data_IF_264204529816
#
_entry.id   IF_264204529816
#
_cell.length_a   1.000
_cell.length_b   1.000
_cell.length_c   1.000
_cell.angle_alpha   90.00
_cell.angle_beta   90.00
_cell.angle_gamma   90.00
#
_symmetry.space_group_name_H-M   'P 1'
#
loop_
_entity.id
_entity.type
_entity.pdbx_description
1 polymer ?
#
# COMPACT_ATOMS: atom_id res chain seq x y z
N UNK A 1 -16.79 30.33 45.38
CA UNK A 1 -17.41 29.31 45.01
C UNK A 1 -17.26 27.41 45.10
N UNK A 2 -18.37 26.89 45.39
CA UNK A 2 -17.90 25.36 44.89
C UNK A 2 -18.05 24.85 43.91
N UNK A 3 -17.01 24.26 43.19
CA UNK A 3 -17.02 23.90 41.43
C UNK A 3 -16.93 22.22 41.61
N UNK A 4 -17.37 21.99 40.42
CA UNK A 4 -17.69 20.14 40.57
C UNK A 4 -16.18 19.82 39.42
N UNK A 5 -15.39 19.26 39.33
CA UNK A 5 -14.19 18.69 38.74
C UNK A 5 -14.87 17.24 38.41
N UNK A 6 -14.61 16.95 36.88
CA UNK A 6 -15.19 16.02 36.51
C UNK A 6 -13.25 14.96 35.97
N UNK A 7 -13.06 14.19 36.78
CA UNK A 7 -12.09 13.30 35.98
C UNK A 7 -12.52 11.87 35.89
N UNK A 8 -12.15 11.82 34.12
CA UNK A 8 -12.22 10.50 33.76
C UNK A 8 -11.23 9.61 33.79
N UNK A 9 -11.57 8.63 34.51
CA UNK A 9 -10.07 7.30 34.37
C UNK A 9 -10.72 5.77 33.72
N UNK A 10 -10.20 4.99 33.22
CA UNK A 10 -10.39 4.26 32.36
C UNK A 10 -9.58 3.54 33.40
N UNK A 11 -10.24 2.21 33.92
CA UNK A 11 -9.15 0.86 34.63
C UNK A 11 -9.37 -0.35 33.74
N UNK A 12 -10.28 -0.34 32.61
CA UNK A 12 -10.22 -1.25 31.56
C UNK A 12 -10.87 -0.88 30.37
N UNK A 13 -10.72 -1.22 29.33
CA UNK A 13 -11.19 -0.55 28.29
C UNK A 13 -13.26 -0.75 27.91
N UNK A 14 -13.38 -1.81 29.01
CA UNK A 14 -14.57 -1.62 28.81
C UNK A 14 -15.88 -0.90 29.88
N UNK A 15 -14.77 0.37 30.80
CA UNK A 15 -15.86 0.32 32.28
C UNK A 15 -15.12 2.09 31.99
N UNK A 16 -16.34 2.66 31.41
CA UNK A 16 -16.41 4.49 31.09
C UNK A 16 -16.88 4.86 32.91
N UNK A 17 -16.54 5.33 33.29
CA UNK A 17 -17.00 6.57 34.58
C UNK A 17 -16.40 7.43 34.82
N UNK A 18 -17.07 8.19 35.61
CA UNK A 18 -16.50 10.05 36.10
C UNK A 18 -16.71 10.11 37.34
N UNK A 19 -15.56 10.78 37.93
CA UNK A 19 -15.95 10.89 39.57
C UNK A 19 -15.71 12.38 39.41
N UNK A 20 -16.77 13.03 40.47
CA UNK A 20 -16.68 14.43 40.38
C UNK A 20 -16.42 14.89 41.82
N UNK A 21 -15.49 15.62 41.47
CA UNK A 21 -15.20 16.30 42.90
C UNK A 21 -15.43 17.66 42.94
N UNK A 22 -16.17 18.01 44.30
CA UNK A 22 -15.94 19.48 44.47
C UNK A 22 -15.04 19.86 45.46
N UNK A 23 -14.46 20.96 45.03
CA UNK A 23 -13.43 21.39 45.26
C UNK A 23 -13.59 23.21 45.39
N UNK A 24 -13.65 23.66 46.30
CA UNK A 24 -13.73 25.12 46.28
C UNK A 24 -12.65 25.83 45.99
N UNK A 25 -13.31 26.36 44.44
CA UNK A 25 -12.20 27.12 43.89
C UNK A 25 -12.08 28.74 44.38
N UNK A 26 -10.32 28.94 44.51
CA UNK A 26 -9.98 29.71 45.44
C UNK A 26 -9.69 30.82 43.63
N UNK A 27 -10.34 31.40 43.02
CA UNK A 27 -9.56 32.78 42.51
C UNK A 27 -8.73 32.48 41.19
N UNK A 28 -8.30 31.57 40.89
CA UNK A 28 -7.25 31.36 39.35
C UNK A 28 -7.34 30.34 38.92
N UNK A 29 -8.06 29.12 39.29
CA UNK A 29 -8.41 27.86 38.50
C UNK A 29 -9.17 27.53 37.51
N UNK A 30 -10.22 28.51 37.64
CA UNK A 30 -11.28 28.84 36.76
C UNK A 30 -11.01 28.61 35.03
N UNK A 31 -9.73 28.95 34.69
CA UNK A 31 -9.45 29.81 33.43
C UNK A 31 -8.39 28.07 33.04
N UNK A 32 -8.18 26.99 33.68
CA UNK A 32 -7.45 25.86 32.56
C UNK A 32 -8.31 25.34 32.04
N UNK A 33 -7.66 24.84 30.27
CA UNK A 33 -8.83 24.17 29.45
C UNK A 33 -8.84 22.98 30.04
N UNK A 34 -10.13 22.76 29.78
CA UNK A 34 -10.65 20.83 30.44
C UNK A 34 -11.32 20.78 31.80
N UNK A 35 -11.25 21.95 32.44
CA UNK A 35 -11.73 21.65 33.59
C UNK A 35 -13.22 22.80 33.50
N UNK A 36 -14.61 21.95 34.26
CA UNK A 36 -15.88 22.40 34.11
C UNK A 36 -16.33 22.69 35.77
N UNK A 37 -16.17 23.87 36.06
CA UNK A 37 -16.39 23.96 37.56
C UNK A 37 -18.37 24.70 37.31
N UNK A 38 -19.09 23.75 38.18
CA UNK A 38 -20.44 23.89 38.21
C UNK A 38 -20.10 24.92 39.59
N UNK A 39 -21.05 25.91 39.73
CA UNK A 39 -21.37 26.34 40.84
C UNK A 39 -22.44 25.02 41.66
N UNK A 40 -22.38 25.54 43.26
CA UNK A 40 -23.51 24.73 44.02
C UNK A 40 -24.63 25.40 43.70
N UNK A 41 -25.60 24.53 43.37
CA UNK A 41 -26.97 25.16 42.85
C UNK A 41 -27.59 25.19 41.53
N UNK A 42 -26.06 25.08 40.35
CA UNK A 42 -26.13 24.85 39.13
C UNK A 42 -26.39 23.90 38.48
N UNK A 43 -26.37 23.23 37.40
CA UNK A 43 -26.57 21.94 36.65
C UNK A 43 -24.97 21.38 36.63
N UNK A 44 -24.80 20.32 36.75
CA UNK A 44 -23.07 20.14 36.38
C UNK A 44 -23.67 19.87 34.91
N UNK A 45 -22.52 19.80 34.06
CA UNK A 45 -22.15 19.96 32.74
C UNK A 45 -21.70 18.40 32.69
N UNK A 46 -22.29 17.65 31.94
CA UNK A 46 -22.27 16.14 32.10
C UNK A 46 -21.55 16.18 30.48
N UNK A 47 -20.88 15.56 30.29
CA UNK A 47 -19.78 15.12 29.04
C UNK A 47 -20.40 13.83 28.17
N UNK A 48 -20.37 14.20 27.55
CA UNK A 48 -20.95 13.03 26.63
C UNK A 48 -20.20 11.51 26.89
N UNK A 49 -20.11 10.25 26.93
CA UNK A 49 -19.53 9.59 26.26
C UNK A 49 -19.71 8.52 25.37
N UNK A 50 -18.52 7.70 24.74
CA UNK A 50 -18.91 7.31 23.94
C UNK A 50 -18.05 5.95 23.77
N UNK A 51 -19.10 4.31 23.25
CA UNK A 51 -18.68 3.54 23.62
C UNK A 51 -19.27 2.59 22.56
N UNK A 52 -17.99 1.80 21.47
CA UNK A 52 -18.27 1.33 20.84
C UNK A 52 -19.43 0.27 20.63
N UNK A 53 -20.32 -0.19 19.95
CA UNK A 53 -21.59 -0.91 19.84
C UNK A 53 -22.72 -0.92 20.92
N UNK A 54 -22.29 0.20 21.83
CA UNK A 54 -23.61 1.43 22.35
C UNK A 54 -24.08 2.16 22.32
N UNK A 55 -25.17 2.31 22.70
CA UNK A 55 -25.54 4.00 22.65
C UNK A 55 -25.65 4.31 24.41
N UNK A 56 -25.10 5.14 24.58
CA UNK A 56 -25.11 5.90 25.85
C UNK A 56 -26.61 6.34 26.63
N UNK A 57 -26.91 5.49 27.31
CA UNK A 57 -27.80 5.96 28.73
C UNK A 57 -27.95 6.65 29.52
N UNK A 58 -26.92 7.64 29.69
CA UNK A 58 -27.00 8.58 30.34
C UNK A 58 -25.47 8.52 31.70
N UNK A 59 -25.96 9.30 32.66
CA UNK A 59 -24.83 9.01 34.02
C UNK A 59 -25.66 8.73 34.91
N UNK A 60 -25.59 7.92 35.21
CA UNK A 60 -26.37 7.16 36.93
C UNK A 60 -25.76 7.32 38.35
N UNK A 61 -25.83 7.22 39.57
CA UNK A 61 -25.65 7.27 40.51
C UNK A 61 -25.00 5.56 40.91
N UNK A 62 -24.81 4.57 40.51
CA UNK A 62 -24.46 3.37 40.72
C UNK A 62 -24.16 2.37 39.13
N UNK A 63 -23.23 1.73 38.97
CA UNK A 63 -22.75 1.10 37.73
C UNK A 63 -24.06 -0.04 37.75
N UNK A 64 -24.59 -0.45 38.42
CA UNK A 64 -26.36 -1.29 37.83
C UNK A 64 -27.10 -0.57 38.48
N UNK A 65 -28.35 -0.45 38.01
CA UNK A 65 -29.63 0.09 38.16
C UNK A 65 -28.93 1.93 39.15
N UNK A 66 -29.55 2.21 40.22
CA UNK A 66 -29.57 3.42 40.64
C UNK A 66 -30.39 4.40 40.19
N UNK A 67 -30.03 5.76 40.26
CA UNK A 67 -30.74 7.02 39.78
C UNK A 67 -29.84 7.47 38.46
N UNK A 68 -30.69 8.03 37.33
CA UNK A 68 -30.33 8.47 36.35
C UNK A 68 -30.36 10.49 36.62
N UNK A 69 -28.71 10.62 36.24
CA UNK A 69 -28.57 12.08 36.86
C UNK A 69 -28.66 13.06 35.08
N UNK A 70 -30.01 13.62 35.26
CA UNK A 70 -30.35 14.08 34.39
C UNK A 70 -29.82 16.02 34.03
N UNK A 71 -29.13 15.99 33.03
CA UNK A 71 -28.18 17.25 32.79
C UNK A 71 -29.16 18.69 33.68
N UNK A 72 -30.54 18.73 34.04
CA UNK A 72 -31.10 19.87 34.80
C UNK A 72 -30.68 19.46 36.42
N UNK A 73 -30.26 18.29 36.91
CA UNK A 73 -29.92 17.67 38.09
C UNK A 73 -29.22 18.61 38.70
N UNK A 74 -29.31 19.11 39.76
CA UNK A 74 -28.60 20.12 40.74
C UNK A 74 -27.85 19.03 41.99
N UNK A 75 -26.60 19.63 42.23
CA UNK A 75 -25.65 18.66 42.94
C UNK A 75 -26.00 20.02 44.64
N UNK A 76 -26.53 19.53 45.20
CA UNK A 76 -26.95 19.67 46.22
C UNK A 76 -25.52 19.61 47.77
N UNK A 77 -25.01 17.91 47.12
CA UNK A 77 -23.99 18.00 48.45
C UNK A 77 -22.45 18.00 47.80
N UNK A 78 -21.97 18.47 49.22
CA UNK A 78 -20.43 19.06 49.09
C UNK A 78 -19.08 17.92 49.12
N UNK A 79 -19.43 16.42 48.70
CA UNK A 79 -19.38 15.43 48.69
C UNK A 79 -18.88 15.15 47.04
N UNK A 80 -17.71 14.33 46.87
CA UNK A 80 -16.85 13.96 46.08
C UNK A 80 -18.06 12.59 45.25
N UNK A 81 -18.69 12.41 44.37
CA UNK A 81 -19.25 11.42 43.67
C UNK A 81 -18.79 10.87 42.49
N UNK A 82 -19.14 9.88 42.17
CA UNK A 82 -18.83 8.76 41.16
C UNK A 82 -20.02 8.57 40.39
N UNK A 83 -19.95 9.08 39.01
CA UNK A 83 -20.97 8.84 38.19
C UNK A 83 -20.75 7.35 36.96
N UNK A 84 -21.45 6.49 36.98
CA UNK A 84 -21.17 5.44 35.75
C UNK A 84 -22.14 5.72 34.39
N UNK A 85 -22.09 5.37 33.72
CA UNK A 85 -22.30 5.69 32.40
C UNK A 85 -23.07 4.09 32.08
N UNK A 86 -24.09 4.05 31.76
CA UNK A 86 -24.81 3.13 31.34
C UNK A 86 -25.24 3.00 30.06
N UNK A 87 -25.03 1.50 29.33
CA UNK A 87 -25.17 1.62 27.99
C UNK A 87 -26.20 0.16 27.62
N UNK A 88 -26.52 0.85 26.86
CA UNK A 88 -27.68 0.35 25.74
C UNK A 88 -26.85 -0.57 24.52
N UNK A 89 -26.71 -2.30 24.35
CA UNK A 89 -26.14 -2.84 23.48
C UNK A 89 -26.98 -2.34 21.99
N UNK A 90 -25.89 -1.97 21.29
CA UNK A 90 -27.04 -1.79 19.48
C UNK A 90 -26.44 -3.24 19.08
N UNK A 91 -27.91 -3.76 18.26
CA UNK A 91 -27.54 -4.57 16.98
C UNK A 91 -26.28 -4.66 16.32
N UNK A 92 -25.15 -5.60 15.98
CA UNK A 92 -24.20 -4.89 15.01
C UNK A 92 -24.41 -5.62 13.76
N UNK A 93 -24.06 -4.99 12.88
CA UNK A 93 -24.24 -5.84 11.47
C UNK A 93 -22.53 -6.20 10.73
N UNK A 94 -22.41 -6.87 10.24
CA UNK A 94 -21.29 -7.18 9.48
C UNK A 94 -20.97 -6.93 8.34
N UNK A 95 -20.06 -5.48 8.49
CA UNK A 95 -19.83 -5.13 7.29
C UNK A 95 -18.24 -5.82 6.45
N UNK A 96 -18.96 -6.34 5.53
CA UNK A 96 -18.19 -7.22 4.50
C UNK A 96 -16.95 -6.48 3.76
N UNK A 97 -15.38 -6.36 3.62
CA UNK A 97 -14.49 -5.70 2.48
C UNK A 97 -14.50 -6.73 1.43
N UNK A 98 -15.38 -6.49 0.14
CA UNK A 98 -14.95 -7.15 -1.07
C UNK A 98 -13.54 -6.61 -2.01
N UNK A 99 -12.78 -7.35 -1.95
CA UNK A 99 -11.43 -6.67 -2.65
C UNK A 99 -11.38 -6.41 -3.71
N UNK A 100 -12.69 -6.77 -4.51
CA UNK A 100 -12.81 -6.84 -6.53
C UNK A 100 -11.54 -6.91 -7.02
N UNK A 101 -11.56 -8.06 -6.69
CA UNK A 101 -9.92 -8.61 -7.75
C UNK A 101 -9.14 -8.59 -7.00
N UNK A 102 -8.54 -8.07 -5.98
CA UNK A 102 -7.66 -8.49 -4.79
C UNK A 102 -7.49 -8.96 -3.96
N UNK A 103 -6.69 -8.82 -2.72
CA UNK A 103 -6.63 -9.71 -2.04
C UNK A 103 -6.21 -8.95 -0.22
N UNK A 104 -6.95 -9.32 0.46
CA UNK A 104 -7.17 -8.47 1.83
C UNK A 104 -6.40 -10.36 3.00
N UNK A 105 -6.35 -9.15 3.71
CA UNK A 105 -5.61 -10.12 4.75
C UNK A 105 -7.21 -10.61 5.71
N UNK A 106 -7.43 -12.30 5.74
CA UNK A 106 -8.58 -12.53 6.31
C UNK A 106 -9.30 -12.13 7.40
N UNK A 107 -8.05 -11.45 8.61
CA UNK A 107 -8.76 -11.04 9.87
C UNK A 107 -9.26 -9.42 9.72
N UNK A 108 -8.89 -8.59 8.37
CA UNK A 108 -9.55 -7.82 7.95
C UNK A 108 -10.67 -7.29 6.83
N UNK A 109 -10.93 -8.80 6.51
CA UNK A 109 -12.14 -9.01 5.72
C UNK A 109 -13.83 -8.57 6.35
N UNK A 110 -13.78 -8.36 7.77
CA UNK A 110 -15.10 -8.27 8.04
C UNK A 110 -14.71 -7.29 9.44
N UNK A 111 -15.87 -6.42 9.30
CA UNK A 111 -15.86 -5.29 10.85
C UNK A 111 -17.36 -5.78 11.40
N UNK A 112 -17.55 -5.48 12.90
CA UNK A 112 -19.22 -5.53 13.09
C UNK A 112 -19.07 -3.54 13.77
N UNK A 113 -20.05 -3.61 12.88
CA UNK A 113 -20.70 -2.04 13.33
C UNK A 113 -22.21 -1.79 13.28
N UNK A 114 -21.90 -0.73 14.71
CA UNK A 114 -23.32 -0.92 15.21
C UNK A 114 -23.91 0.73 14.26
N UNK A 115 -25.33 0.82 14.07
CA UNK A 115 -25.97 2.19 13.74
C UNK A 115 -25.92 2.95 14.35
N UNK A 116 -25.03 4.47 14.07
CA UNK A 116 -24.58 5.19 14.37
C UNK A 116 -23.00 5.38 14.32
N UNK A 117 -22.46 4.19 14.42
CA UNK A 117 -20.49 3.50 14.70
C UNK A 117 -20.23 4.39 13.59
N UNK A 118 -18.92 5.08 14.08
CA UNK A 118 -17.89 5.29 12.57
C UNK A 118 -17.09 4.22 11.98
N UNK A 119 -17.15 4.11 10.49
CA UNK A 119 -16.09 3.23 9.98
C UNK A 119 -15.18 2.67 10.70
N UNK A 120 -13.97 4.06 10.74
CA UNK A 120 -12.62 3.73 11.39
C UNK A 120 -11.93 3.59 10.54
N UNK A 121 -10.89 2.84 11.09
CA UNK A 121 -9.45 2.56 10.10
C UNK A 121 -10.01 1.34 9.61
N UNK A 122 -9.63 1.79 8.31
CA UNK A 122 -10.21 1.05 7.22
C UNK A 122 -9.26 -0.11 6.61
N UNK A 123 -9.34 -1.50 6.53
CA UNK A 123 -8.60 -2.16 5.65
C UNK A 123 -7.92 -1.80 3.86
N UNK A 124 -6.52 -2.04 3.39
CA UNK A 124 -5.96 -1.80 2.52
C UNK A 124 -5.49 -2.79 1.78
N UNK A 125 -6.23 -2.90 1.04
CA UNK A 125 -6.05 -4.31 0.03
C UNK A 125 -5.32 -4.29 -0.79
N UNK A 126 -4.47 -4.73 -1.40
CA UNK A 126 -3.67 -5.12 -2.99
C UNK A 126 -3.90 -6.09 -3.81
N UNK A 127 -3.84 -5.26 -4.80
CA UNK A 127 -3.81 -5.84 -6.36
C UNK A 127 -2.55 -5.61 -6.87
N UNK A 128 -2.18 -6.34 -8.20
CA UNK A 128 -1.04 -6.26 -8.76
C UNK A 128 -1.25 -5.68 -9.81
N UNK A 129 -0.61 -4.30 -10.15
CA UNK A 129 -0.52 -3.65 -11.09
C UNK A 129 -1.52 -2.76 -11.12
N UNK A 130 -2.65 -2.11 -9.85
CA UNK A 130 -3.44 -1.30 -9.75
C UNK A 130 -3.12 -0.59 -8.20
N UNK A 131 -3.49 0.47 -8.44
CA UNK A 131 -3.91 1.83 -7.25
C UNK A 131 -5.07 0.95 -6.72
N UNK A 132 -4.91 1.34 -5.28
CA UNK A 132 -6.59 1.81 -4.68
C UNK A 132 -7.22 2.51 -4.07
N UNK A 133 -8.35 2.96 -4.76
CA UNK A 133 -9.35 3.92 -4.55
C UNK A 133 -10.05 4.08 -3.73
N UNK A 134 -9.76 3.40 -3.19
CA UNK A 134 -10.46 3.19 -1.50
C UNK A 134 -12.01 2.19 -1.43
N UNK A 135 -12.54 2.21 -0.44
CA UNK A 135 -13.69 1.59 -0.25
C UNK A 135 -15.14 2.56 -0.98
N UNK A 136 -15.79 1.71 -1.59
CA UNK A 136 -17.02 2.02 -2.18
C UNK A 136 -18.42 1.34 -1.76
N UNK A 137 -19.65 1.85 -2.12
CA UNK A 137 -21.08 0.69 -1.52
C UNK A 137 -21.66 0.20 -2.62
N UNK A 138 -20.64 0.03 -4.00
CA UNK A 138 -21.14 -0.65 -4.81
C UNK A 138 -19.81 -0.94 -6.06
N UNK A 139 -19.28 -2.02 -6.44
CA UNK A 139 -18.79 -2.28 -7.71
C UNK A 139 -18.04 -1.35 -8.51
N UNK A 140 -19.31 -0.74 -8.97
CA UNK A 140 -19.16 0.49 -10.00
C UNK A 140 -20.20 1.85 -9.15
N UNK A 141 -19.21 2.67 -9.30
CA UNK A 141 -20.22 4.21 -8.65
C UNK A 141 -20.19 3.65 -7.39
N UNK A 142 -21.38 4.80 -7.01
CA UNK A 142 -21.45 4.30 -5.35
C UNK A 142 -20.96 5.49 -4.45
N UNK A 143 -21.37 5.34 -2.94
CA UNK A 143 -20.66 6.12 -2.51
C UNK A 143 -19.21 5.76 -1.85
N UNK A 144 -18.19 6.92 -1.78
CA UNK A 144 -16.70 6.27 -0.83
C UNK A 144 -16.85 6.12 0.47
N UNK A 145 -17.12 5.23 1.05
CA UNK A 145 -16.53 5.06 2.54
C UNK A 145 -15.49 5.79 3.18
N UNK A 146 -15.36 6.72 3.67
CA UNK A 146 -14.22 7.21 4.79
C UNK A 146 -14.22 6.84 6.08
N UNK A 147 -13.15 6.55 6.49
CA UNK A 147 -12.78 6.53 8.05
C UNK A 147 -13.94 7.31 9.00
N UNK A 148 -13.93 8.21 9.27
CA UNK A 148 -15.03 9.54 9.85
C UNK A 148 -16.67 8.99 8.99
N UNK A 149 -16.74 8.60 7.88
CA UNK A 149 -18.15 8.43 7.43
C UNK A 149 -18.66 7.37 8.66
N UNK A 150 -20.45 7.53 8.67
CA UNK A 150 -21.27 7.28 9.68
C UNK A 150 -22.13 6.19 8.92
N UNK A 151 -21.70 4.90 9.55
CA UNK A 151 -22.76 3.78 9.84
C UNK A 151 -23.73 3.81 9.49
N UNK A 152 -24.54 3.64 8.59
CA UNK A 152 -26.10 3.32 8.84
C UNK A 152 -26.80 2.40 8.66
N UNK A 153 -27.29 1.78 9.54
CA UNK A 153 -28.57 0.23 9.36
C UNK A 153 -28.12 -0.45 10.62
N UNK A 154 -28.68 -1.33 10.01
CA UNK A 154 -28.54 -2.72 10.98
C UNK A 154 -28.63 -4.22 10.14
N UNK A 155 -29.09 -3.97 9.14
CA UNK A 155 -28.89 -4.93 7.95
C UNK A 155 -26.76 -5.18 7.49
N UNK A 156 -26.13 -6.44 7.39
CA UNK A 156 -24.90 -6.56 6.55
C UNK A 156 -24.96 -5.82 5.33
N UNK A 157 -23.57 -5.43 5.52
CA UNK A 157 -23.25 -4.87 4.24
C UNK A 157 -22.16 -5.38 3.44
N UNK A 158 -22.12 -4.92 2.07
CA UNK A 158 -20.65 -5.11 1.47
C UNK A 158 -20.43 -4.12 0.95
N UNK A 159 -18.89 -3.47 1.30
CA UNK A 159 -18.14 -2.71 0.23
C UNK A 159 -16.77 -3.16 -0.74
N UNK A 160 -16.70 -2.81 -1.61
CA UNK A 160 -16.03 -3.08 -2.78
C UNK A 160 -15.01 -1.82 -2.79
N UNK A 161 -13.51 -2.91 -3.25
CA UNK A 161 -12.34 -2.10 -3.30
C UNK A 161 -12.77 -1.34 -4.97
N UNK A 162 -12.23 -0.24 -5.02
CA UNK A 162 -12.23 0.15 -6.49
C UNK A 162 -10.84 0.63 -6.70
N UNK A 163 -10.16 0.25 -8.15
CA UNK A 163 -8.98 0.11 -8.30
C UNK A 163 -8.60 1.22 -9.47
N UNK A 164 -7.54 1.91 -10.01
CA UNK A 164 -7.56 2.30 -11.31
C UNK A 164 -5.70 1.71 -11.57
N UNK A 165 -5.98 0.70 -13.13
CA UNK A 165 -5.04 0.54 -13.46
C UNK A 165 -3.76 1.21 -13.78
N UNK A 166 -2.54 0.52 -12.99
CA UNK A 166 -1.23 1.51 -13.60
C UNK A 166 -0.26 0.22 -14.56
N UNK A 167 -0.40 0.84 -15.72
CA UNK A 167 0.51 -0.02 -16.79
C UNK A 167 1.53 -0.39 -15.86
N UNK A 168 2.35 0.65 -15.76
CA UNK A 168 4.14 0.96 -15.35
C UNK A 168 4.34 -0.27 -14.02
N UNK A 169 3.03 -0.49 -12.92
CA UNK A 169 3.24 -1.21 -11.83
C UNK A 169 2.74 -3.02 -12.34
N UNK A 170 2.37 -2.76 -13.31
CA UNK A 170 1.62 -4.41 -13.84
C UNK A 170 2.96 -5.19 -14.65
N UNK A 171 3.43 -4.32 -15.55
CA UNK A 171 4.57 -4.41 -16.55
C UNK A 171 5.59 -4.87 -15.26
N UNK A 172 6.19 -3.85 -14.53
CA UNK A 172 7.15 -4.44 -13.33
C UNK A 172 6.62 -5.65 -12.24
N UNK A 173 5.95 -5.81 -12.29
CA UNK A 173 5.34 -6.75 -11.19
C UNK A 173 5.42 -8.20 -12.07
N UNK A 174 5.12 -8.04 -13.56
CA UNK A 174 4.71 -8.83 -14.39
C UNK A 174 6.23 -9.74 -14.84
N UNK A 175 7.53 -8.79 -14.97
CA UNK A 175 8.71 -9.07 -15.03
C UNK A 175 9.20 -9.58 -13.48
N UNK A 176 8.80 -8.97 -12.63
CA UNK A 176 9.67 -9.28 -11.56
C UNK A 176 9.17 -11.06 -10.93
N UNK A 177 8.04 -11.12 -11.13
CA UNK A 177 7.46 -12.50 -10.80
C UNK A 177 8.33 -13.49 -11.83
N UNK A 178 8.16 -13.40 -13.07
CA UNK A 178 8.44 -13.98 -13.69
C UNK A 178 9.91 -14.54 -13.77
N UNK A 179 11.09 -13.44 -13.41
CA UNK A 179 12.30 -13.33 -13.59
C UNK A 179 13.24 -13.85 -11.87
N UNK A 180 11.95 -13.76 -10.98
CA UNK A 180 12.01 -15.07 -9.65
C UNK A 180 12.46 -16.75 -9.68
N UNK A 181 10.88 -16.61 -11.09
CA UNK A 181 10.93 -18.23 -11.18
C UNK A 181 12.06 -18.69 -12.25
N UNK A 182 12.64 -18.15 -13.30
CA UNK A 182 14.01 -18.30 -13.98
C UNK A 182 14.95 -18.42 -13.05
N UNK A 183 15.30 -17.34 -11.79
CA UNK A 183 16.66 -17.86 -10.90
C UNK A 183 16.52 -18.35 -10.21
N UNK A 184 15.30 -19.36 -10.08
CA UNK A 184 15.62 -20.54 -9.57
C UNK A 184 15.57 -21.86 -10.57
N UNK A 185 16.06 -22.13 -11.64
CA UNK A 185 15.81 -22.62 -13.01
C UNK A 185 17.14 -22.85 -13.84
N UNK A 186 17.20 -21.82 -14.42
CA UNK A 186 18.28 -21.74 -15.93
C UNK A 186 18.12 -20.56 -16.35
N UNK A 187 19.73 -19.86 -15.67
CA UNK A 187 20.22 -18.57 -16.46
C UNK A 187 20.94 -18.66 -17.42
N UNK A 188 21.00 -17.63 -18.22
CA UNK A 188 21.73 -17.82 -19.79
C UNK A 188 22.81 -15.95 -19.47
N UNK A 189 23.78 -17.13 -19.78
CA UNK A 189 25.34 -15.77 -19.74
C UNK A 189 25.07 -15.07 -20.51
N UNK A 190 25.35 -13.98 -20.48
CA UNK A 190 25.58 -12.70 -21.42
C UNK A 190 26.80 -11.65 -20.98
N UNK A 191 27.60 -11.84 -22.50
CA UNK A 191 28.52 -10.38 -22.36
C UNK A 191 27.85 -9.74 -23.07
N UNK A 192 28.33 -8.05 -22.36
CA UNK A 192 27.84 -6.83 -22.77
C UNK A 192 28.74 -6.20 -23.48
N UNK A 193 28.84 -6.00 -24.18
CA UNK A 193 30.32 -5.34 -25.23
C UNK A 193 29.79 -3.93 -25.12
N UNK A 194 30.75 -3.27 -24.61
CA UNK A 194 31.08 -1.76 -24.09
C UNK A 194 31.87 -1.20 -24.71
N UNK A 195 31.54 0.12 -25.43
CA UNK A 195 32.42 0.77 -26.19
C UNK A 195 33.64 1.59 -24.91
N UNK A 196 33.67 1.69 -24.02
CA UNK A 196 33.85 2.19 -22.47
C UNK A 196 34.53 1.18 -21.88
N UNK A 197 35.59 1.94 -21.24
CA UNK A 197 36.52 0.27 -20.13
C UNK A 197 34.97 0.41 -18.90
N UNK A 198 34.81 -0.56 -18.70
CA UNK A 198 34.01 -0.73 -17.27
C UNK A 198 32.39 -1.25 -17.96
N UNK A 199 32.10 -2.31 -17.01
CA UNK A 199 30.83 -2.55 -16.84
C UNK A 199 29.61 -1.53 -15.83
N UNK A 200 29.02 -0.73 -16.46
CA UNK A 200 27.87 -0.01 -15.78
C UNK A 200 26.90 -0.92 -15.28
N UNK A 201 26.58 0.19 -14.08
CA UNK A 201 25.32 -0.56 -13.66
C UNK A 201 23.89 -0.78 -14.02
N UNK A 202 24.01 -0.01 -15.01
CA UNK A 202 22.76 -0.26 -15.86
C UNK A 202 22.53 -1.01 -17.26
N UNK A 203 23.93 -1.48 -17.17
CA UNK A 203 23.93 -2.88 -18.26
C UNK A 203 23.84 -3.90 -17.43
N UNK A 204 24.30 -3.92 -15.87
CA UNK A 204 23.96 -5.58 -15.52
C UNK A 204 22.36 -5.34 -14.71
N UNK A 205 21.83 -4.17 -14.55
CA UNK A 205 20.35 -3.83 -14.13
C UNK A 205 19.57 -4.58 -15.36
N UNK A 206 20.05 -4.05 -16.64
CA UNK A 206 18.97 -4.44 -17.74
C UNK A 206 19.44 -6.20 -17.96
N UNK A 207 20.65 -6.89 -17.84
CA UNK A 207 20.82 -8.03 -18.13
C UNK A 207 20.37 -8.88 -16.36
N UNK A 208 20.44 -8.25 -15.55
CA UNK A 208 19.47 -9.32 -13.95
C UNK A 208 18.05 -8.80 -13.94
N UNK A 209 17.61 -8.01 -14.55
CA UNK A 209 16.02 -7.86 -14.57
C UNK A 209 15.73 -9.00 -15.23
N UNK A 210 16.44 -9.44 -16.30
CA UNK A 210 15.85 -10.66 -16.99
C UNK A 210 16.27 -12.42 -16.36
N UNK A 211 16.54 -12.32 -15.10
CA UNK A 211 17.36 -13.37 -14.59
C UNK A 211 18.80 -14.22 -15.09
N UNK A 212 19.52 -13.43 -15.55
CA UNK A 212 20.38 -13.43 -16.96
C UNK A 212 21.78 -13.03 -15.61
N UNK A 213 22.74 -13.33 -16.29
CA UNK A 213 23.93 -12.92 -15.45
C UNK A 213 24.92 -12.18 -16.70
N UNK A 214 25.26 -11.22 -16.27
CA UNK A 214 26.90 -10.92 -16.86
C UNK A 214 27.97 -11.57 -16.67
N UNK A 215 28.99 -12.33 -18.24
CA UNK A 215 30.00 -12.67 -17.22
C UNK A 215 31.02 -11.33 -17.70
N UNK A 216 31.22 -10.18 -17.62
CA UNK A 216 32.01 -9.41 -16.77
C UNK A 216 31.84 -8.38 -15.51
N UNK A 217 30.13 -9.02 -14.86
CA UNK A 217 30.00 -8.15 -13.98
C UNK A 217 31.15 -8.34 -12.53
N UNK A 218 32.06 -9.26 -12.46
CA UNK A 218 32.83 -9.84 -11.22
C UNK A 218 33.95 -9.51 -11.60
N UNK A 219 34.79 -8.68 -12.51
CA UNK A 219 35.63 -8.65 -13.46
C UNK A 219 36.27 -7.75 -12.92
N UNK A 220 38.01 -7.29 -11.78
CA UNK A 220 38.72 -6.54 -11.73
C UNK A 220 39.50 -6.21 -12.90
N UNK A 221 39.81 -6.60 -14.01
CA UNK A 221 40.26 -5.75 -15.30
C UNK A 221 39.17 -5.25 -16.61
N UNK A 222 39.28 -4.09 -16.76
CA UNK A 222 38.49 -3.59 -17.12
C UNK A 222 39.04 -4.02 -19.30
N UNK A 223 39.99 -4.07 -19.25
CA UNK A 223 40.35 -4.96 -20.76
C UNK A 223 39.90 -6.24 -20.68
N UNK A 224 38.24 -6.19 -21.36
CA UNK A 224 37.60 -7.50 -22.03
C UNK A 224 38.19 -7.91 -23.49
N UNK A 225 39.15 -8.76 -23.67
CA UNK A 225 39.81 -9.07 -24.94
C UNK A 225 38.36 -9.87 -25.95
N UNK A 226 38.26 -10.42 -27.30
CA UNK A 226 37.43 -11.09 -27.50
C UNK A 226 37.62 -12.24 -27.43
N UNK A 227 39.30 -12.80 -27.14
CA UNK A 227 39.83 -13.98 -27.08
C UNK A 227 39.50 -14.63 -25.66
N UNK A 228 39.24 -13.87 -24.81
CA UNK A 228 38.68 -14.01 -23.34
C UNK A 228 37.47 -14.17 -23.82
N UNK A 229 36.39 -13.50 -24.08
CA UNK A 229 34.62 -13.53 -24.26
C UNK A 229 34.64 -15.43 -24.93
N UNK A 230 35.46 -15.06 -25.81
CA UNK A 230 35.37 -16.46 -26.82
C UNK A 230 35.74 -17.75 -25.75
N UNK A 231 36.57 -17.55 -24.88
CA UNK A 231 37.00 -18.63 -24.01
C UNK A 231 35.50 -18.98 -23.21
N UNK A 232 35.10 -18.06 -22.88
CA UNK A 232 34.09 -17.59 -22.09
C UNK A 232 32.65 -18.38 -22.12
N UNK A 233 32.48 -18.59 -23.39
CA UNK A 233 31.62 -18.84 -24.66
C UNK A 233 30.04 -18.26 -23.85
N UNK A 234 29.41 -17.07 -23.84
CA UNK A 234 28.85 -16.27 -23.19
C UNK A 234 27.35 -17.23 -24.72
N UNK A 235 26.34 -17.44 -23.98
CA UNK A 235 24.95 -17.53 -24.98
C UNK A 235 24.70 -16.31 -25.93
N UNK A 236 25.06 -14.98 -25.29
CA UNK A 236 24.33 -13.91 -26.24
C UNK A 236 25.16 -13.03 -25.68
N UNK A 237 25.99 -12.25 -26.68
CA UNK A 237 26.70 -11.06 -26.73
C UNK A 237 25.67 -9.88 -27.28
N UNK A 238 25.29 -8.81 -25.78
CA UNK A 238 24.31 -7.76 -25.90
C UNK A 238 25.56 -6.53 -26.29
N UNK A 239 24.82 -5.47 -27.27
CA UNK A 239 25.91 -4.55 -27.66
C UNK A 239 24.36 -3.29 -27.56
N UNK A 240 25.16 -2.02 -27.09
CA UNK A 240 24.16 -1.05 -27.13
C UNK A 240 24.43 0.07 -28.37
N UNK A 241 23.97 0.09 -29.25
CA UNK A 241 23.44 0.56 -30.56
C UNK A 241 23.06 1.46 -30.94
N UNK A 242 23.05 2.34 -32.21
CA UNK A 242 22.14 2.65 -32.62
C UNK A 242 21.24 2.55 -33.72
N UNK A 243 20.16 1.85 -33.59
CA UNK A 243 19.38 0.79 -34.24
C UNK A 243 18.99 0.84 -35.53
N UNK A 244 19.46 2.24 -36.14
CA UNK A 244 19.16 3.03 -37.71
C UNK A 244 20.48 2.14 -38.36
N UNK A 245 21.37 1.34 -37.80
CA UNK A 245 22.52 1.04 -38.29
C UNK A 245 22.76 -0.76 -38.19
N UNK A 246 21.52 -1.39 -37.39
CA UNK A 246 21.12 -2.47 -36.30
C UNK A 246 22.45 -3.22 -37.94
N UNK A 247 21.65 -3.60 -38.81
CA UNK A 247 22.46 -4.55 -39.80
C UNK A 247 23.55 -4.97 -39.74
N UNK A 248 24.69 -3.39 -40.05
CA UNK A 248 26.15 -3.23 -40.29
C UNK A 248 26.50 -3.83 -38.96
N UNK A 249 26.37 -3.28 -37.41
CA UNK A 249 26.50 -3.05 -36.30
C UNK A 249 26.70 -4.84 -35.75
N UNK A 250 25.58 -5.27 -36.30
CA UNK A 250 25.25 -6.86 -35.56
C UNK A 250 26.52 -7.65 -36.82
N UNK A 251 26.43 -7.59 -37.90
CA UNK A 251 27.23 -7.75 -38.89
C UNK A 251 28.60 -8.01 -38.45
N UNK A 252 29.03 -6.92 -38.06
CA UNK A 252 30.30 -6.29 -37.81
C UNK A 252 30.40 -7.18 -35.86
N UNK A 253 29.92 -7.35 -35.42
CA UNK A 253 29.85 -8.32 -34.02
C UNK A 253 29.80 -9.94 -34.45
N UNK A 254 29.03 -9.82 -34.97
CA UNK A 254 28.94 -11.38 -35.53
C UNK A 254 29.81 -12.34 -36.10
N UNK A 255 30.61 -11.23 -36.89
CA UNK A 255 32.52 -11.58 -37.30
C UNK A 255 33.09 -12.05 -36.23
N UNK A 256 33.45 -11.53 -35.12
CA UNK A 256 33.55 -11.67 -33.74
C UNK A 256 33.18 -12.53 -33.13
N UNK A 257 31.78 -12.81 -32.64
CA UNK A 257 31.47 -13.98 -32.21
C UNK A 257 30.69 -14.66 -32.64
N UNK A 258 30.83 -15.66 -33.66
CA UNK A 258 30.31 -16.31 -35.03
C UNK A 258 29.43 -17.22 -33.99
N UNK A 259 29.27 -17.93 -32.89
CA UNK A 259 28.73 -18.83 -32.40
C UNK A 259 27.44 -18.43 -31.59
N UNK A 260 27.50 -16.86 -31.28
CA UNK A 260 26.63 -16.00 -30.12
C UNK A 260 25.59 -15.19 -31.26
N UNK A 261 24.30 -15.23 -30.08
CA UNK A 261 23.05 -14.53 -30.38
C UNK A 261 23.72 -12.95 -30.19
N UNK A 262 23.37 -12.60 -30.96
CA UNK A 262 23.73 -11.02 -30.83
C UNK A 262 22.48 -10.27 -31.03
N UNK A 263 22.29 -9.53 -30.20
CA UNK A 263 21.15 -8.73 -29.98
C UNK A 263 21.70 -7.22 -29.24
N UNK A 264 21.20 -6.42 -29.97
CA UNK A 264 21.58 -4.83 -30.15
C UNK A 264 20.18 -3.98 -29.32
N UNK A 265 20.79 -3.44 -28.42
CA UNK A 265 20.05 -2.40 -28.00
C UNK A 265 20.02 -0.84 -27.90
N UNK A 266 19.07 0.25 -27.84
CA UNK A 266 19.45 1.26 -28.48
C UNK A 266 19.71 1.90 -27.07
N UNK A 267 20.30 3.26 -26.89
CA UNK A 267 20.76 4.11 -25.34
C UNK A 267 19.29 4.20 -24.69
N UNK A 268 18.44 4.14 -24.82
CA UNK A 268 17.24 4.54 -24.22
C UNK A 268 16.78 3.37 -23.66
N UNK A 269 16.96 2.27 -23.86
CA UNK A 269 16.92 1.15 -23.22
C UNK A 269 17.45 1.14 -22.17
N UNK A 270 18.58 1.58 -21.95
CA UNK A 270 19.94 1.74 -20.46
C UNK A 270 19.10 3.03 -19.66
N UNK A 271 19.10 4.29 -20.58
CA UNK A 271 19.04 5.64 -19.70
C UNK A 271 18.16 6.71 -20.23
N UNK A 272 16.59 6.04 -20.84
CA UNK A 272 15.23 6.45 -21.53
C UNK A 272 15.05 6.73 -20.24
N UNK A 273 13.09 6.95 -20.51
CA UNK A 273 12.59 7.18 -19.49
C UNK A 273 11.96 5.47 -19.01
N UNK A 274 11.54 5.38 -17.93
CA UNK A 274 11.13 4.09 -16.90
C UNK A 274 10.53 2.85 -17.76
N UNK A 275 9.64 3.65 -18.46
CA UNK A 275 8.41 2.79 -19.21
C UNK A 275 9.30 2.29 -20.28
N UNK A 276 10.07 2.77 -21.21
CA UNK A 276 10.94 2.60 -22.18
C UNK A 276 12.08 1.18 -21.89
N UNK A 277 12.62 1.84 -20.71
CA UNK A 277 13.75 0.89 -19.79
C UNK A 277 12.87 -0.49 -19.59
N UNK A 278 12.00 -0.09 -19.08
CA UNK A 278 10.99 -1.60 -18.56
C UNK A 278 10.51 -2.20 -19.54
N UNK A 279 10.23 -1.70 -20.76
CA UNK A 279 9.67 -2.41 -21.97
C UNK A 279 11.16 -3.08 -22.34
N UNK A 280 11.98 -2.63 -22.64
CA UNK A 280 13.52 -2.96 -23.26
C UNK A 280 13.64 -4.35 -22.24
N UNK A 281 13.56 -4.25 -20.67
CA UNK A 281 13.78 -5.67 -19.74
C UNK A 281 12.85 -6.34 -20.32
N UNK A 282 11.28 -6.19 -20.87
CA UNK A 282 10.70 -7.67 -21.24
C UNK A 282 10.91 -7.71 -22.57
N UNK A 283 10.73 -6.92 -23.26
CA UNK A 283 11.23 -7.49 -24.62
C UNK A 283 12.72 -8.45 -24.49
N UNK A 284 13.80 -8.14 -24.00
CA UNK A 284 15.26 -9.29 -23.63
C UNK A 284 14.77 -10.05 -22.97
N UNK A 285 13.49 -10.46 -21.90
CA UNK A 285 13.48 -11.50 -21.03
C UNK A 285 12.89 -12.52 -21.79
N UNK A 286 11.65 -12.21 -22.82
CA UNK A 286 11.01 -12.55 -23.71
C UNK A 286 11.70 -13.47 -24.79
N UNK A 287 12.74 -12.69 -25.72
CA UNK A 287 13.60 -13.19 -26.47
C UNK A 287 14.57 -14.50 -25.72
N UNK A 288 14.89 -14.06 -24.20
CA UNK A 288 16.32 -15.19 -23.90
C UNK A 288 15.06 -16.66 -23.50
N UNK A 289 13.86 -16.17 -23.06
CA UNK A 289 13.52 -17.18 -21.94
C UNK A 289 12.00 -17.04 -22.58
N UNK A 290 11.43 -17.35 -24.03
CA UNK A 290 10.07 -17.15 -24.72
C UNK A 290 9.30 -18.49 -23.81
N UNK A 291 9.49 -19.57 -23.49
CA UNK A 291 8.61 -20.71 -22.98
C UNK A 291 7.87 -20.24 -21.46
N UNK A 292 8.69 -19.45 -20.90
CA UNK A 292 8.18 -18.37 -19.71
C UNK A 292 7.41 -17.12 -19.59
N UNK A 293 7.40 -16.61 -20.89
CA UNK A 293 6.74 -15.21 -21.21
C UNK A 293 5.87 -15.91 -22.87
N UNK A 294 5.65 -16.70 -22.77
CA UNK A 294 3.81 -17.35 -23.54
C UNK A 294 3.11 -16.01 -23.59
N UNK A 295 2.36 -15.66 -22.15
CA UNK A 295 1.56 -14.69 -21.78
C UNK A 295 1.63 -13.35 -21.63
N UNK A 296 2.90 -12.89 -22.44
CA UNK A 296 3.64 -11.59 -22.49
C UNK A 296 3.29 -10.96 -24.18
N UNK A 297 2.08 -10.03 -23.87
CA UNK A 297 2.27 -9.57 -25.52
C UNK A 297 2.85 -8.13 -25.49
N UNK A 298 4.20 -8.28 -25.99
CA UNK A 298 4.89 -6.91 -25.93
C UNK A 298 4.20 -5.85 -26.49
N UNK A 299 3.45 -6.17 -27.71
CA UNK A 299 2.65 -5.10 -28.46
C UNK A 299 2.12 -4.40 -27.57
N UNK A 300 0.70 -5.61 -27.00
CA UNK A 300 0.26 -4.53 -25.36
C UNK A 300 1.19 -3.60 -24.33
N UNK A 301 2.16 -4.30 -24.32
CA UNK A 301 2.99 -3.49 -23.41
C UNK A 301 3.78 -2.68 -23.77
N UNK A 302 3.93 -2.07 -25.14
CA UNK A 302 4.52 -1.40 -25.93
C UNK A 302 3.35 -0.28 -25.81
N UNK A 303 1.96 -0.40 -26.07
CA UNK A 303 0.88 0.78 -25.98
C UNK A 303 0.83 1.20 -24.92
N UNK A 304 0.52 0.39 -23.90
CA UNK A 304 0.79 0.83 -22.84
C UNK A 304 1.46 1.17 -21.59
N UNK A 305 2.76 1.27 -21.91
CA UNK A 305 3.50 1.76 -21.70
C UNK A 305 4.17 3.15 -22.88
N UNK A 306 2.85 3.62 -23.93
CA UNK A 306 3.29 4.48 -24.48
C UNK A 306 4.81 4.16 -25.00
N UNK A 307 5.69 3.12 -25.24
CA UNK A 307 6.89 3.37 -25.88
C UNK A 307 6.72 3.55 -27.38
N UNK A 308 7.33 4.48 -27.70
CA UNK A 308 7.49 5.37 -28.99
C UNK A 308 8.23 4.94 -29.47
N UNK A 309 9.60 4.54 -29.28
CA UNK A 309 10.40 3.55 -30.36
C UNK A 309 10.94 2.42 -29.29
N UNK A 310 10.79 1.24 -30.29
CA UNK A 310 11.14 -0.15 -30.01
C UNK A 310 13.21 0.08 -29.71
N UNK A 311 12.91 -0.16 -28.04
CA UNK A 311 14.72 0.13 -27.95
C UNK A 311 15.89 -1.12 -28.13
N UNK A 312 15.38 -1.95 -28.53
CA UNK A 312 15.58 -3.50 -28.82
C UNK A 312 15.32 -3.97 -30.54
N UNK A 313 16.47 -4.46 -30.91
CA UNK A 313 16.68 -5.20 -32.12
C UNK A 313 17.39 -6.42 -31.85
N UNK A 314 16.12 -7.68 -32.38
CA UNK A 314 16.78 -9.48 -32.49
C UNK A 314 17.14 -9.64 -34.06
N UNK A 315 17.85 -10.56 -34.06
CA UNK A 315 18.12 -11.24 -35.45
C UNK A 315 17.09 -11.32 -35.92
#
# INVERSE_FOLDING_TARGET
GLGCEAESRLRQPDDVYLRFRLRRLVGQDARLPGKRAAPVGEPCPQPEAVRRGYAFDGWWTLSDGGEQILPETIVSDVQAHTLYAHWQHRDAAALTFDPNGGRIKSKEATLALSDGDRYGALPIPLREGYDFNGWWTQIEGGEQILPETVFSGTDDQTVYAHWTYDPLAFWTFTLQNKTQQIYLCQQISIYFETETDGVTQQYCDLITATGSFNIAESRDDPNVTDDWVQAKKPQVVLKCADLSQAASIRASVQARFPEQQIILVSPSALWGDEATMLYAKLALAKQLYGDWYTDVDLAKAAQELNVRSIPISFS
#
